data_IF_104467521256
#
_entry.id   IF_104467521256
#
_cell.length_a   1.000
_cell.length_b   1.000
_cell.length_c   1.000
_cell.angle_alpha   90.00
_cell.angle_beta   90.00
_cell.angle_gamma   90.00
#
_symmetry.space_group_name_H-M   'P 1'
#
loop_
_entity.id
_entity.type
_entity.pdbx_description
1 polymer ?
#
# COMPACT_ATOMS: atom_id res chain seq x y z
N UNK A 1 -49.12 -14.67 -8.09
CA UNK A 1 -49.13 -13.32 -8.70
C UNK A 1 -48.02 -12.52 -8.06
N UNK A 2 -46.59 -12.09 -9.01
CA UNK A 2 -46.14 -11.72 -7.76
C UNK A 2 -46.09 -9.85 -7.88
N UNK A 3 -46.47 -8.97 -6.83
CA UNK A 3 -46.82 -7.86 -6.88
C UNK A 3 -45.67 -7.19 -7.41
N UNK A 4 -44.46 -7.22 -6.15
CA UNK A 4 -43.68 -6.35 -6.28
C UNK A 4 -42.29 -7.32 -5.91
N UNK A 5 -41.04 -7.46 -6.45
CA UNK A 5 -39.69 -7.33 -6.34
C UNK A 5 -38.60 -6.48 -6.66
N UNK A 6 -38.32 -6.82 -6.00
CA UNK A 6 -36.73 -5.82 -5.29
C UNK A 6 -35.51 -6.63 -4.93
N UNK A 7 -34.50 -6.47 -6.02
CA UNK A 7 -33.03 -6.94 -5.13
C UNK A 7 -31.85 -6.41 -5.50
N UNK A 8 -31.32 -6.07 -4.12
CA UNK A 8 -30.15 -5.31 -4.20
C UNK A 8 -28.37 -6.48 -3.71
N UNK A 9 -27.84 -6.00 -4.67
CA UNK A 9 -26.30 -6.40 -4.09
C UNK A 9 -25.62 -5.52 -4.30
N UNK A 10 -24.45 -6.29 -3.19
CA UNK A 10 -22.95 -4.66 -3.25
C UNK A 10 -22.14 -5.73 -3.04
N UNK A 11 -20.94 -5.43 -3.69
CA UNK A 11 -19.72 -6.27 -4.14
C UNK A 11 -19.26 -4.84 -3.33
N UNK A 12 -18.18 -5.12 -2.14
CA UNK A 12 -17.49 -4.87 -1.49
C UNK A 12 -15.72 -4.95 -1.27
N UNK A 13 -14.39 -4.57 -1.49
CA UNK A 13 -13.60 -5.77 -0.82
C UNK A 13 -13.31 -6.81 -0.18
N UNK A 14 -13.98 -6.16 0.80
CA UNK A 14 -14.82 -7.39 2.12
C UNK A 14 -15.43 -8.63 2.37
N UNK A 15 -16.68 -7.92 1.43
CA UNK A 15 -17.56 -8.93 1.83
C UNK A 15 -18.71 -8.55 0.47
N UNK A 16 -19.31 -9.26 0.02
CA UNK A 16 -20.69 -9.51 -0.62
C UNK A 16 -21.82 -9.33 0.25
N UNK A 17 -22.85 -8.34 0.01
CA UNK A 17 -24.01 -8.06 0.28
C UNK A 17 -25.03 -8.30 -0.37
N UNK A 18 -26.08 -9.09 -0.08
CA UNK A 18 -27.40 -8.84 -1.32
C UNK A 18 -28.64 -9.03 -0.17
N UNK A 19 -29.50 -8.40 -0.30
CA UNK A 19 -31.00 -8.26 0.06
C UNK A 19 -31.89 -8.46 -0.86
N UNK A 20 -32.92 -9.05 -0.80
CA UNK A 20 -33.70 -9.56 -1.63
C UNK A 20 -35.23 -8.97 -0.90
N UNK A 21 -36.52 -8.52 -1.67
CA UNK A 21 -37.82 -8.54 -1.13
C UNK A 21 -38.63 -8.34 -1.93
N UNK A 22 -39.54 -9.99 -1.82
CA UNK A 22 -40.56 -9.68 -2.57
C UNK A 22 -42.16 -9.84 -1.91
N UNK A 23 -43.17 -9.54 -2.46
CA UNK A 23 -45.01 -9.44 -2.05
C UNK A 23 -45.40 -10.46 -3.37
N UNK A 24 -46.47 -11.10 -2.48
CA UNK A 24 -47.41 -11.94 -3.31
C UNK A 24 -48.78 -11.35 -3.48
N UNK A 25 -49.64 -11.67 -4.19
CA UNK A 25 -51.14 -10.96 -4.13
C UNK A 25 -51.83 -11.69 -3.09
N UNK A 26 -51.58 -12.62 -2.20
CA UNK A 26 -52.44 -12.97 -1.27
C UNK A 26 -51.88 -12.64 0.18
N UNK A 27 -50.94 -11.56 0.26
CA UNK A 27 -50.22 -10.68 1.76
C UNK A 27 -49.25 -11.13 2.34
N UNK A 28 -48.56 -12.58 1.20
CA UNK A 28 -47.63 -12.92 1.59
C UNK A 28 -45.95 -11.87 1.56
N UNK A 29 -45.39 -11.53 2.74
CA UNK A 29 -44.17 -10.74 1.60
C UNK A 29 -42.89 -11.33 2.35
N UNK A 30 -42.24 -11.91 1.83
CA UNK A 30 -40.36 -12.64 2.22
C UNK A 30 -39.57 -11.25 1.99
N UNK A 31 -38.53 -11.06 2.96
CA UNK A 31 -37.70 -10.50 3.14
C UNK A 31 -36.18 -11.48 3.32
N UNK A 32 -35.30 -10.98 2.51
CA UNK A 32 -34.05 -12.21 3.08
C UNK A 32 -32.78 -10.74 2.64
N UNK A 33 -31.62 -11.09 3.61
CA UNK A 33 -30.25 -10.48 3.56
C UNK A 33 -29.74 -11.88 3.58
N UNK A 34 -28.39 -11.54 2.78
CA UNK A 34 -27.04 -12.45 2.93
C UNK A 34 -26.08 -11.76 2.50
N UNK A 35 -24.93 -11.84 3.55
CA UNK A 35 -23.58 -11.42 3.62
C UNK A 35 -22.59 -12.43 3.39
N UNK A 36 -21.67 -12.80 2.83
CA UNK A 36 -20.28 -13.89 2.10
C UNK A 36 -19.18 -12.81 1.68
N UNK A 37 -18.31 -14.03 2.69
CA UNK A 37 -16.80 -13.42 2.54
C UNK A 37 -15.95 -13.90 3.31
N UNK A 38 -14.76 -14.14 3.29
CA UNK A 38 -13.80 -14.96 3.73
C UNK A 38 -12.81 -14.36 4.61
N UNK A 39 -11.99 -14.69 5.23
CA UNK A 39 -10.73 -14.34 5.95
C UNK A 39 -9.57 -15.64 5.31
N UNK A 40 -8.28 -14.61 4.77
CA UNK A 40 -7.12 -15.35 5.27
C UNK A 40 -5.69 -15.40 6.48
N UNK A 41 -5.97 -15.88 7.41
CA UNK A 41 -4.61 -15.74 8.19
C UNK A 41 -3.63 -16.46 8.25
N UNK A 42 -2.37 -15.84 8.27
CA UNK A 42 -0.90 -16.33 8.05
C UNK A 42 0.18 -15.85 8.87
N UNK A 43 1.21 -16.73 8.99
CA UNK A 43 2.48 -15.93 10.05
C UNK A 43 2.84 -14.50 9.42
N UNK A 44 2.36 -14.22 8.41
CA UNK A 44 2.83 -13.17 7.67
C UNK A 44 1.88 -11.71 7.48
N UNK A 45 0.48 -12.19 7.88
CA UNK A 45 -0.75 -11.10 8.06
C UNK A 45 -2.24 -11.97 8.31
N UNK A 46 -2.75 -11.00 8.08
CA UNK A 46 -4.55 -11.23 7.95
C UNK A 46 -5.14 -10.38 7.57
N UNK A 47 -6.45 -10.71 6.35
CA UNK A 47 -6.96 -9.49 5.59
C UNK A 47 -8.56 -10.47 5.30
N UNK A 48 -9.61 -9.71 5.43
CA UNK A 48 -10.76 -10.08 4.93
C UNK A 48 -10.63 -9.89 3.52
N UNK A 49 -11.49 -10.40 2.85
CA UNK A 49 -12.42 -10.35 1.71
C UNK A 49 -13.43 -10.82 0.92
N UNK A 50 -13.76 -10.66 -0.20
CA UNK A 50 -15.17 -10.76 -0.55
C UNK A 50 -15.53 -11.88 -0.72
N UNK A 51 -14.57 -13.31 -0.92
CA UNK A 51 -14.76 -14.65 -1.00
C UNK A 51 -13.96 -14.33 -2.37
N UNK A 52 -13.25 -15.93 -2.77
CA UNK A 52 -13.20 -16.02 -4.39
C UNK A 52 -13.73 -17.14 -4.52
N UNK A 53 -12.66 -17.57 -5.92
CA UNK A 53 -13.50 -18.64 -6.96
C UNK A 53 -13.13 -20.13 -6.02
N UNK A 54 -13.79 -21.47 -6.65
CA UNK A 54 -13.24 -22.70 -6.15
C UNK A 54 -12.45 -22.85 -6.27
N UNK A 55 -11.59 -23.64 -4.98
CA UNK A 55 -9.99 -24.31 -5.05
C UNK A 55 -9.06 -23.04 -4.14
N UNK A 56 -9.68 -22.01 -3.76
CA UNK A 56 -9.17 -21.53 -2.65
C UNK A 56 -7.66 -20.95 -3.13
N UNK A 57 -7.26 -21.20 -3.56
CA UNK A 57 -5.82 -20.03 -4.25
C UNK A 57 -5.95 -19.02 -3.92
N UNK A 58 -5.09 -18.28 -3.32
CA UNK A 58 -5.11 -16.96 -3.07
C UNK A 58 -3.50 -16.61 -3.07
N UNK A 59 -3.32 -14.80 -3.23
CA UNK A 59 -2.08 -14.27 -2.53
C UNK A 59 -2.31 -13.15 -1.42
N UNK A 60 -1.49 -13.07 -0.50
CA UNK A 60 -1.83 -12.44 0.89
C UNK A 60 -0.76 -11.38 0.52
N UNK A 61 -1.06 -10.49 0.37
CA UNK A 61 0.11 -8.88 -0.23
C UNK A 61 0.39 -7.77 1.08
N UNK A 62 1.16 -7.50 0.81
CA UNK A 62 1.64 -6.80 2.07
C UNK A 62 2.28 -5.17 1.31
N UNK A 63 1.86 -4.42 1.60
CA UNK A 63 1.88 -3.26 0.73
C UNK A 63 3.28 -1.67 2.17
N UNK A 64 3.77 -2.89 2.68
CA UNK A 64 5.03 -2.41 3.79
C UNK A 64 4.22 -1.71 5.25
N UNK A 65 2.89 -1.98 5.63
CA UNK A 65 2.24 -1.49 6.57
C UNK A 65 1.46 -0.22 5.70
N UNK A 66 1.55 0.11 5.19
CA UNK A 66 0.79 0.94 3.99
C UNK A 66 -1.11 0.58 3.86
N UNK A 67 -1.55 0.91 5.02
CA UNK A 67 -2.77 0.65 4.49
C UNK A 67 -3.94 1.54 3.49
N UNK A 68 -5.02 1.20 3.01
CA UNK A 68 -5.62 1.60 2.08
C UNK A 68 -5.14 1.47 0.77
N UNK A 69 -4.37 0.64 0.52
CA UNK A 69 -3.42 0.75 -0.84
C UNK A 69 -4.56 0.21 -2.51
N UNK A 70 -5.11 0.81 -2.81
CA UNK A 70 -6.09 -0.40 -3.86
C UNK A 70 -5.17 -1.38 -4.71
N UNK A 71 -5.39 -2.06 -4.83
CA UNK A 71 -4.31 -3.68 -5.40
C UNK A 71 -5.45 -4.36 -6.45
N UNK A 72 -4.94 -4.93 -7.68
CA UNK A 72 -6.08 -5.47 -8.83
C UNK A 72 -7.02 -5.03 -9.22
N UNK A 73 -6.78 -3.47 -9.72
CA UNK A 73 -8.07 -2.62 -10.06
C UNK A 73 -8.48 -2.08 -9.40
N UNK A 74 -8.44 -2.42 -8.11
CA UNK A 74 -8.94 -1.63 -6.48
C UNK A 74 -10.14 -2.82 -6.29
N UNK A 75 -10.21 -4.19 -6.87
CA UNK A 75 -10.89 -5.49 -6.65
C UNK A 75 -10.43 -5.72 -4.85
N UNK A 76 -9.16 -5.54 -4.43
CA UNK A 76 -8.78 -5.37 -3.15
C UNK A 76 -8.24 -4.25 -2.41
N UNK A 77 -8.29 -3.54 -1.01
CA UNK A 77 -7.85 -2.52 -0.73
C UNK A 77 -6.83 -3.08 0.58
N UNK A 78 -5.54 -2.89 1.10
CA UNK A 78 -5.38 -2.87 2.17
C UNK A 78 -5.93 -2.71 3.40
N UNK A 79 -6.05 -3.06 3.98
CA UNK A 79 -6.69 -3.31 5.46
C UNK A 79 -5.18 -1.98 6.45
N UNK A 80 -6.02 -1.66 7.66
CA UNK A 80 -4.78 -0.79 8.02
C UNK A 80 -3.17 -1.17 8.38
N UNK A 81 -2.97 -2.59 8.73
CA UNK A 81 -1.42 -3.00 8.18
C UNK A 81 -0.64 -3.37 7.35
N UNK A 82 -1.83 -2.71 6.06
CA UNK A 82 -1.07 -2.64 4.79
C UNK A 82 -1.22 -4.32 4.25
N UNK A 83 -1.86 -5.03 4.81
CA UNK A 83 -2.74 -6.63 4.11
C UNK A 83 -3.65 -6.67 3.13
N UNK A 84 -3.58 -7.71 2.05
CA UNK A 84 -4.94 -7.52 1.17
C UNK A 84 -4.93 -8.71 0.91
N UNK A 85 -5.65 -9.24 0.60
CA UNK A 85 -6.18 -10.95 0.06
C UNK A 85 -6.68 -10.64 -1.29
N UNK A 86 -5.88 -11.20 -2.59
CA UNK A 86 -6.12 -11.58 -3.90
C UNK A 86 -6.81 -12.50 -4.16
N UNK A 87 -7.58 -13.29 -4.45
CA UNK A 87 -8.31 -14.42 -4.46
C UNK A 87 -9.22 -15.07 -5.61
N UNK A 88 -8.99 -14.10 -6.96
CA UNK A 88 -8.73 -14.75 -8.19
C UNK A 88 -7.73 -15.08 -8.94
N UNK A 89 -6.66 -16.02 -8.20
CA UNK A 89 -5.43 -16.33 -8.92
C UNK A 89 -5.71 -17.77 -9.45
N UNK A 90 -5.40 -17.99 -10.62
CA UNK A 90 -5.34 -19.05 -11.08
C UNK A 90 -4.25 -19.94 -10.95
N UNK A 91 -4.28 -21.21 -10.60
CA UNK A 91 -3.60 -22.56 -9.77
C UNK A 91 -2.49 -22.27 -11.17
N UNK A 92 -1.44 -23.04 -10.97
CA UNK A 92 -0.50 -23.53 -12.31
C UNK A 92 0.10 -22.35 -13.27
N UNK A 93 -0.60 -21.31 -13.25
CA UNK A 93 -0.36 -19.93 -14.21
C UNK A 93 0.58 -19.31 -13.56
N UNK A 94 1.24 -18.50 -14.37
CA UNK A 94 2.14 -17.18 -13.63
C UNK A 94 0.58 -16.22 -13.65
N UNK A 95 0.36 -15.45 -12.49
CA UNK A 95 -0.34 -13.94 -12.21
C UNK A 95 0.62 -13.02 -12.07
N UNK A 96 -0.12 -11.99 -12.51
CA UNK A 96 0.52 -10.86 -12.32
C UNK A 96 -0.45 -9.85 -11.52
N UNK A 97 0.10 -9.51 -10.16
CA UNK A 97 -1.11 -8.47 -9.45
C UNK A 97 -0.49 -7.01 -9.61
N UNK A 98 -0.78 -5.97 -9.14
CA UNK A 98 -0.51 -4.95 -9.13
C UNK A 98 -1.30 -3.56 -7.99
N UNK A 99 -0.32 -3.27 -7.67
CA UNK A 99 -1.04 -1.75 -7.18
C UNK A 99 -2.01 -0.54 -8.52
N UNK A 100 -3.05 -0.73 -8.19
CA UNK A 100 -3.41 0.95 -8.86
C UNK A 100 -3.28 2.06 -8.26
N UNK A 101 -2.01 2.65 -9.60
CA UNK A 101 -1.31 4.20 -9.02
C UNK A 101 -2.41 4.75 -9.51
N UNK A 102 -3.50 4.68 -10.24
CA UNK A 102 -4.40 6.20 -10.67
C UNK A 102 -5.59 6.38 -9.43
N UNK A 103 -5.33 5.24 -8.53
CA UNK A 103 -5.99 5.62 -7.38
C UNK A 103 -5.48 5.72 -5.90
N UNK A 104 -3.83 5.98 -5.59
CA UNK A 104 -3.30 5.97 -5.08
C UNK A 104 -3.61 7.54 -4.19
N UNK A 105 -3.86 7.39 -2.89
CA UNK A 105 -3.50 8.55 -1.84
C UNK A 105 -2.42 10.02 -2.60
N UNK A 106 -2.53 10.83 -2.33
CA UNK A 106 -1.58 11.77 -3.26
C UNK A 106 -0.01 11.43 -1.86
N UNK A 107 -0.43 11.40 -0.63
CA UNK A 107 0.60 11.08 0.27
C UNK A 107 1.52 9.34 -0.08
N UNK A 108 1.03 8.79 -0.99
CA UNK A 108 1.20 7.14 -1.04
C UNK A 108 1.64 7.20 -2.47
N UNK A 109 3.14 6.27 -2.52
CA UNK A 109 4.06 6.29 -3.64
C UNK A 109 4.08 4.92 -3.90
N UNK A 110 4.58 4.11 -4.83
CA UNK A 110 4.62 2.40 -5.12
C UNK A 110 5.75 3.01 -5.57
N UNK A 111 6.98 2.45 -5.23
CA UNK A 111 8.77 2.21 -5.69
C UNK A 111 8.21 0.89 -6.59
N UNK A 112 7.62 -0.38 -5.78
CA UNK A 112 7.59 -1.58 -6.63
C UNK A 112 6.20 -1.66 -6.88
N UNK A 113 5.50 -1.82 -7.62
CA UNK A 113 4.30 -1.26 -7.94
C UNK A 113 3.30 -2.90 -8.55
N UNK A 114 4.02 -4.01 -8.93
CA UNK A 114 3.93 -5.03 -9.79
C UNK A 114 4.54 -6.07 -9.11
N UNK A 115 4.07 -7.15 -8.88
CA UNK A 115 4.64 -8.69 -8.38
C UNK A 115 4.19 -9.40 -9.24
N UNK A 116 4.91 -10.95 -9.19
CA UNK A 116 4.12 -12.14 -10.21
C UNK A 116 3.49 -13.07 -8.96
N UNK A 117 3.14 -14.47 -9.62
CA UNK A 117 3.02 -15.14 -8.47
C UNK A 117 2.64 -16.54 -9.31
N UNK A 118 3.62 -17.82 -9.05
CA UNK A 118 2.85 -19.07 -9.12
C UNK A 118 2.61 -20.03 -8.65
N UNK A 119 1.22 -20.04 -8.48
CA UNK A 119 0.63 -21.04 -6.85
C UNK A 119 0.25 -22.16 -7.90
N UNK A 120 -0.09 -23.15 -6.79
CA UNK A 120 -0.40 -24.66 -7.07
C UNK A 120 -1.91 -24.04 -6.19
N UNK A 121 -2.90 -25.30 -6.54
CA UNK A 121 -4.68 -25.27 -6.40
C UNK A 121 -4.50 -24.86 -4.45
N UNK A 122 -5.22 -24.50 -4.14
CA UNK A 122 -5.36 -24.32 -2.51
C UNK A 122 -4.49 -24.02 -1.79
N UNK A 123 -3.26 -22.99 -2.85
CA UNK A 123 -2.17 -22.45 -1.77
C UNK A 123 -2.85 -21.02 -1.54
N UNK A 124 -1.78 -20.76 -0.46
CA UNK A 124 -1.79 -19.17 -0.10
C UNK A 124 -0.19 -18.64 -0.04
N UNK A 125 -0.04 -17.72 -1.26
CA UNK A 125 0.93 -17.40 -1.66
C UNK A 125 1.31 -15.98 -0.79
N UNK A 126 2.47 -15.23 -0.80
CA UNK A 126 2.52 -14.22 0.31
C UNK A 126 3.54 -13.56 -1.39
N UNK A 127 2.97 -11.76 -1.18
CA UNK A 127 4.10 -11.23 -1.87
C UNK A 127 4.30 -9.40 -1.54
N UNK A 128 5.11 -9.13 -1.27
CA UNK A 128 5.30 -7.90 -0.88
C UNK A 128 5.80 -6.61 -2.19
N UNK A 129 4.59 -5.55 -2.21
CA UNK A 129 4.69 -4.35 -2.91
C UNK A 129 5.68 -3.40 -1.31
N UNK A 130 6.47 -2.63 -2.11
CA UNK A 130 7.66 -1.55 -1.97
C UNK A 130 6.57 -0.14 -2.08
N UNK A 131 5.75 -0.31 -1.16
CA UNK A 131 4.78 1.65 -0.72
C UNK A 131 5.20 2.43 0.32
N UNK A 132 5.22 3.54 0.18
CA UNK A 132 5.99 5.11 0.71
C UNK A 132 4.67 5.55 0.87
N UNK A 133 4.58 5.80 2.78
CA UNK A 133 3.55 6.84 2.55
C UNK A 133 4.05 7.73 3.52
N UNK A 134 4.01 9.25 3.08
CA UNK A 134 4.47 10.28 3.48
C UNK A 134 4.21 11.41 2.52
N UNK A 135 5.14 12.59 2.50
CA UNK A 135 5.16 14.04 1.42
C UNK A 135 6.45 13.40 0.86
N UNK A 136 6.44 14.57 -0.39
CA UNK A 136 7.45 14.32 -0.93
C UNK A 136 8.19 15.74 -0.73
N UNK A 137 9.38 15.81 -0.52
CA UNK A 137 10.21 16.42 -0.89
C UNK A 137 11.48 16.90 -1.67
N UNK A 138 11.79 17.86 -2.45
CA UNK A 138 13.05 18.23 -2.49
C UNK A 138 13.92 19.04 -1.74
N UNK A 139 14.95 17.95 -1.35
CA UNK A 139 15.98 18.78 -0.43
C UNK A 139 16.92 19.02 -1.18
N UNK A 140 18.03 20.51 -0.72
CA UNK A 140 19.05 20.52 -0.87
C UNK A 140 20.18 19.99 0.34
N UNK A 141 20.69 19.09 0.07
CA UNK A 141 21.78 19.09 1.19
C UNK A 141 22.87 19.67 1.36
N UNK A 142 23.26 19.99 2.70
CA UNK A 142 24.44 20.99 2.85
C UNK A 142 25.27 20.05 4.25
N UNK A 143 26.70 19.70 4.39
CA UNK A 143 27.17 19.68 4.88
C UNK A 143 27.98 20.69 5.56
N UNK A 144 28.26 20.43 7.39
CA UNK A 144 28.58 21.56 8.34
C UNK A 144 29.67 22.64 7.61
N UNK A 145 30.34 22.41 6.46
CA UNK A 145 31.94 22.88 5.87
C UNK A 145 31.19 23.30 5.17
N UNK A 146 29.53 23.04 4.74
CA UNK A 146 29.02 23.91 3.16
C UNK A 146 28.72 23.29 1.72
N UNK A 147 29.96 22.10 2.08
CA UNK A 147 29.79 21.18 0.99
C UNK A 147 28.90 20.18 0.80
N UNK A 148 28.17 19.46 -0.21
CA UNK A 148 27.51 18.61 -0.26
C UNK A 148 27.95 16.87 -0.04
N UNK A 149 26.85 16.25 0.28
CA UNK A 149 27.12 14.78 0.07
C UNK A 149 27.53 14.17 -1.20
N UNK A 150 28.44 13.46 -1.05
CA UNK A 150 28.68 12.27 -2.98
C UNK A 150 27.57 12.46 -3.34
N UNK A 151 27.91 12.00 -4.52
CA UNK A 151 26.42 11.31 -6.18
C UNK A 151 26.18 10.16 -5.18
N UNK A 152 24.77 9.76 -5.35
CA UNK A 152 24.65 8.30 -4.61
C UNK A 152 24.39 7.79 -3.36
N UNK A 153 24.90 9.07 -2.36
CA UNK A 153 24.93 8.81 -1.14
C UNK A 153 22.89 8.62 -0.82
N UNK A 154 22.79 7.43 -0.14
CA UNK A 154 21.38 7.24 0.14
C UNK A 154 20.41 8.24 1.53
N UNK A 155 19.38 8.43 1.14
CA UNK A 155 18.95 9.17 2.77
C UNK A 155 17.68 8.05 3.03
N UNK A 156 18.07 7.49 4.40
CA UNK A 156 16.92 6.94 5.14
C UNK A 156 16.20 7.33 6.53
N UNK A 157 15.34 6.87 6.43
CA UNK A 157 14.35 7.29 7.77
C UNK A 157 14.83 7.16 8.91
N UNK A 158 14.26 7.09 10.22
CA UNK A 158 14.43 6.42 11.43
C UNK A 158 14.29 5.15 11.29
N UNK A 159 13.96 4.22 10.62
CA UNK A 159 13.52 2.98 10.36
C UNK A 159 14.22 2.57 9.62
N UNK A 160 15.39 2.99 9.05
CA UNK A 160 16.20 2.23 8.00
C UNK A 160 15.26 1.85 6.56
N UNK A 161 14.62 2.70 6.61
CA UNK A 161 13.40 2.67 4.84
C UNK A 161 14.33 3.47 4.36
N UNK A 162 14.63 3.64 3.42
CA UNK A 162 14.96 4.44 1.64
C UNK A 162 14.27 5.34 1.01
N UNK A 163 14.21 6.70 1.10
CA UNK A 163 13.46 7.44 0.87
C UNK A 163 13.90 8.00 -0.42
N UNK A 164 15.49 8.03 -0.74
CA UNK A 164 16.02 8.82 -1.64
C UNK A 164 17.13 8.58 -1.85
N UNK A 165 17.86 9.11 -2.84
CA UNK A 165 19.43 9.11 -2.78
C UNK A 165 19.78 10.49 -3.44
N UNK A 166 21.00 11.23 -3.21
CA UNK A 166 21.20 12.51 -3.30
C UNK A 166 22.07 12.24 -4.78
N UNK A 167 21.48 13.29 -5.53
CA UNK A 167 21.77 13.87 -6.76
C UNK A 167 23.17 14.79 -6.85
N UNK A 168 23.29 15.61 -8.16
CA UNK A 168 24.33 16.39 -8.70
C UNK A 168 23.95 17.52 -7.51
N UNK A 169 25.05 18.52 -7.03
CA UNK A 169 24.78 19.61 -6.34
C UNK A 169 23.82 19.26 -5.13
N UNK A 170 24.21 18.14 -4.27
CA UNK A 170 23.50 18.08 -2.74
C UNK A 170 21.98 18.15 -3.04
N UNK A 171 20.97 17.59 -4.58
CA UNK A 171 20.17 17.80 -4.38
C UNK A 171 19.63 16.54 -4.22
N UNK A 172 18.35 16.59 -3.53
CA UNK A 172 17.83 15.01 -3.17
C UNK A 172 16.41 14.84 -3.51
N UNK A 173 15.60 14.13 -4.05
CA UNK A 173 13.96 13.55 -4.30
C UNK A 173 14.15 12.99 -3.21
N UNK A 174 12.95 12.94 -2.11
CA UNK A 174 12.83 12.05 -1.24
C UNK A 174 11.23 11.71 -0.99
N UNK A 175 11.40 11.01 -0.83
CA UNK A 175 9.31 10.23 -0.84
C UNK A 175 9.33 9.43 -0.07
N UNK A 176 7.86 9.84 1.27
CA UNK A 176 7.60 9.22 2.45
C UNK A 176 7.83 9.75 3.34
N UNK A 177 8.28 11.07 3.54
CA UNK A 177 9.05 11.80 4.43
C UNK A 177 7.73 12.02 5.34
N UNK A 178 8.52 11.76 6.80
CA UNK A 178 7.09 12.59 7.58
C UNK A 178 7.93 13.68 8.19
N UNK A 179 6.96 14.99 8.76
CA UNK A 179 7.35 15.97 8.97
C UNK A 179 7.63 16.08 10.46
N UNK A 180 9.02 16.61 10.50
CA UNK A 180 9.31 16.39 12.08
C UNK A 180 10.54 15.33 12.19
N UNK A 181 10.65 14.08 11.47
CA UNK A 181 11.65 13.20 11.65
C UNK A 181 13.03 13.58 11.02
N UNK A 182 13.56 12.93 11.70
CA UNK A 182 15.10 12.68 11.36
C UNK A 182 15.83 12.03 10.40
N UNK A 183 15.94 12.30 9.32
CA UNK A 183 16.87 11.64 8.58
C UNK A 183 18.34 11.43 8.16
N UNK A 184 18.92 9.77 7.87
CA UNK A 184 20.10 9.86 7.77
C UNK A 184 20.77 9.85 6.36
N UNK A 185 21.90 9.67 6.29
CA UNK A 185 22.25 10.38 5.31
C UNK A 185 23.98 9.37 5.26
N UNK A 186 23.64 8.64 3.89
CA UNK A 186 24.86 7.14 4.41
C UNK A 186 25.39 7.00 2.76
N UNK A 187 26.88 6.76 3.29
CA UNK A 187 27.65 6.76 2.21
C UNK A 187 29.00 6.45 2.55
N UNK A 188 29.77 5.07 1.51
CA UNK A 188 30.68 4.38 2.06
C UNK A 188 30.26 2.99 3.14
N UNK A 189 28.81 2.94 3.40
CA UNK A 189 28.01 1.72 3.69
C UNK A 189 28.10 2.41 5.37
N UNK A 190 28.07 3.90 5.78
CA UNK A 190 27.83 4.13 7.15
C UNK A 190 26.90 5.22 7.04
N UNK A 191 26.40 5.84 8.03
CA UNK A 191 25.73 7.57 8.44
C UNK A 191 26.59 8.17 8.93
N UNK A 192 26.81 9.12 7.78
CA UNK A 192 27.59 9.54 7.90
C UNK A 192 27.11 11.18 8.74
N UNK A 193 25.87 11.59 8.32
CA UNK A 193 25.35 12.51 9.07
C UNK A 193 23.65 12.62 8.80
N UNK A 194 22.71 13.16 9.86
CA UNK A 194 21.80 13.45 10.16
C UNK A 194 20.90 14.74 9.60
N UNK A 195 19.98 15.01 9.16
CA UNK A 195 19.30 15.93 8.44
C UNK A 195 17.66 15.99 9.39
N UNK A 196 17.43 17.10 9.82
CA UNK A 196 15.79 17.19 10.52
C UNK A 196 14.84 17.51 9.25
N UNK A 197 14.26 17.30 9.06
CA UNK A 197 12.60 17.62 8.32
C UNK A 197 12.07 18.69 9.50
N UNK A 198 11.64 19.49 9.11
CA UNK A 198 10.44 20.72 9.77
C UNK A 198 9.56 20.38 9.71
N UNK A 199 8.51 20.45 10.96
CA UNK A 199 7.64 20.03 10.94
C UNK A 199 6.49 20.54 10.59
N UNK A 200 6.64 21.86 9.50
CA UNK A 200 6.07 22.69 8.44
C UNK A 200 6.00 22.09 7.17
N UNK A 201 6.85 21.21 6.82
CA UNK A 201 7.07 21.20 5.59
C UNK A 201 6.17 20.60 5.36
N UNK A 202 5.60 20.97 3.55
CA UNK A 202 4.30 20.71 2.85
C UNK A 202 5.23 19.54 1.49
N UNK A 203 4.41 18.40 0.93
CA UNK A 203 4.76 18.18 -0.26
C UNK A 203 5.14 18.98 -1.07
N UNK A 204 5.92 18.68 -2.32
CA UNK A 204 6.64 19.39 -2.81
C UNK A 204 7.23 20.53 -3.09
N UNK A 205 7.78 20.93 -1.56
CA UNK A 205 8.66 21.87 -1.81
C UNK A 205 9.80 21.62 -1.58
N UNK A 206 10.66 22.52 -1.61
CA UNK A 206 12.01 22.53 -2.14
C UNK A 206 12.70 23.30 -0.39
N UNK A 207 13.55 22.29 0.18
CA UNK A 207 13.91 22.90 1.26
C UNK A 207 15.15 22.56 1.34
N UNK A 208 16.11 23.73 2.16
CA UNK A 208 17.60 23.56 2.34
C UNK A 208 17.62 22.88 3.54
N UNK A 209 18.68 21.68 3.63
CA UNK A 209 18.09 21.24 4.87
C UNK A 209 19.75 21.28 4.91
N UNK A 210 20.27 20.88 6.22
CA UNK A 210 21.52 21.34 6.78
C UNK A 210 21.81 19.78 7.18
N UNK A 211 23.00 18.79 6.66
CA UNK A 211 23.51 17.71 7.44
C UNK A 211 24.59 17.43 8.26
N UNK A 212 23.75 17.49 10.06
CA UNK A 212 24.73 17.63 10.98
C UNK A 212 25.22 16.05 11.42
N UNK A 213 26.64 16.02 11.67
CA UNK A 213 27.33 14.89 11.73
C UNK A 213 26.93 14.01 12.69
N UNK A 214 26.68 12.69 12.90
CA UNK A 214 26.28 12.53 14.05
C UNK A 214 27.19 12.15 15.04
N UNK A 215 26.80 13.01 16.54
CA UNK A 215 27.57 12.35 17.53
C UNK A 215 27.83 11.67 18.40
#
# INVERSE_FOLDING_TARGET
>A
RVLFRSYYSHRSPLANLSANIASLQKGYTSFGVSASGGATITGKGAALHAGGMSGGTRLLVDTDGVGGVPVDGGQVVTNRWGTGVVTDISSYYRNTTSVDLKRLPDDVEATRSVVESALTEGAIGYRKFSVLKGKRLFAILRLADGSQPPFGASVTSEKGRELGMVADEGLAWLSGVTPGETLSVNWDGKIQCQVNVPETAISDQQLLLPCTPQK
#
